data_IF_153752046669
#
_entry.id   IF_153752046669
#
_cell.length_a   1.000
_cell.length_b   1.000
_cell.length_c   1.000
_cell.angle_alpha   90.00
_cell.angle_beta   90.00
_cell.angle_gamma   90.00
#
_symmetry.space_group_name_H-M   'P 1'
#
loop_
_entity.id
_entity.type
_entity.pdbx_description
1 polymer ?
#
# COMPACT_ATOMS: atom_id res chain seq x y z
N UNK A 1 -16.31 -33.40 -61.51
CA UNK A 1 -16.88 -34.01 -62.38
C UNK A 1 -16.91 -33.95 -63.56
N UNK A 2 -16.24 -35.06 -64.32
CA UNK A 2 -15.61 -35.12 -65.68
C UNK A 2 -14.08 -34.79 -65.89
N UNK A 3 -13.22 -35.47 -66.05
CA UNK A 3 -13.27 -36.83 -66.53
C UNK A 3 -11.83 -36.89 -67.61
N UNK A 4 -10.93 -38.12 -67.39
CA UNK A 4 -10.04 -38.80 -68.16
C UNK A 4 -8.90 -37.60 -68.59
N UNK A 5 -7.99 -37.30 -67.87
CA UNK A 5 -6.71 -37.08 -68.38
C UNK A 5 -6.04 -38.46 -68.95
N UNK A 6 -6.01 -38.51 -70.05
CA UNK A 6 -5.57 -39.91 -71.05
C UNK A 6 -4.09 -39.77 -70.37
N UNK A 7 -3.74 -40.85 -69.63
CA UNK A 7 -2.60 -41.37 -69.30
C UNK A 7 -1.96 -42.31 -69.69
N UNK A 8 -0.95 -41.80 -70.96
CA UNK A 8 0.31 -42.85 -71.18
C UNK A 8 -0.26 -44.19 -71.65
N UNK A 9 -0.94 -44.37 -72.66
CA UNK A 9 -1.35 -45.55 -73.49
C UNK A 9 -0.06 -45.83 -74.71
N UNK A 10 1.29 -46.24 -73.86
CA UNK A 10 2.44 -47.18 -74.69
C UNK A 10 3.86 -46.83 -74.49
N UNK A 11 3.68 -45.72 -73.41
CA UNK A 11 4.89 -45.61 -72.40
C UNK A 11 4.71 -45.99 -71.64
N UNK A 12 5.54 -47.26 -70.75
CA UNK A 12 5.83 -47.57 -69.76
C UNK A 12 6.00 -45.88 -68.63
N UNK A 13 5.39 -45.21 -68.58
CA UNK A 13 5.97 -44.07 -67.81
C UNK A 13 4.84 -43.59 -66.79
N UNK A 14 4.70 -44.49 -65.31
CA UNK A 14 4.14 -43.73 -64.39
C UNK A 14 4.47 -42.20 -64.30
N UNK A 15 3.53 -41.62 -64.99
CA UNK A 15 3.55 -40.12 -64.90
C UNK A 15 3.06 -39.75 -63.25
N UNK A 16 2.01 -40.24 -62.26
CA UNK A 16 1.83 -40.24 -61.04
C UNK A 16 2.94 -40.13 -60.40
N UNK A 17 4.02 -41.46 -60.26
CA UNK A 17 5.27 -41.55 -59.77
C UNK A 17 6.46 -40.17 -60.47
N UNK A 18 5.85 -39.90 -61.66
CA UNK A 18 6.82 -38.91 -61.90
C UNK A 18 6.46 -37.51 -61.13
N UNK A 19 5.02 -37.46 -61.56
CA UNK A 19 4.53 -35.59 -60.95
C UNK A 19 4.70 -36.05 -59.03
N UNK A 20 4.71 -37.51 -58.85
CA UNK A 20 4.72 -37.59 -57.08
C UNK A 20 6.61 -37.32 -57.07
N UNK A 21 7.82 -37.88 -57.97
CA UNK A 21 9.10 -37.66 -57.63
C UNK A 21 9.31 -35.83 -58.25
N UNK A 22 8.65 -34.92 -59.02
CA UNK A 22 8.54 -33.56 -59.34
C UNK A 22 8.43 -32.73 -57.92
N UNK A 23 6.97 -33.58 -57.71
CA UNK A 23 6.53 -32.38 -56.01
C UNK A 23 7.74 -32.84 -54.92
N UNK A 24 7.98 -34.21 -54.91
CA UNK A 24 9.05 -34.36 -53.75
C UNK A 24 10.90 -33.52 -53.91
N UNK A 25 10.60 -33.47 -55.10
CA UNK A 25 12.30 -33.00 -55.49
C UNK A 25 11.95 -31.22 -54.88
N UNK A 26 10.34 -30.58 -55.53
CA UNK A 26 10.53 -29.35 -55.24
C UNK A 26 10.31 -29.00 -53.56
N UNK A 27 9.50 -30.31 -52.78
CA UNK A 27 9.55 -30.27 -51.56
C UNK A 27 10.73 -30.02 -50.70
N UNK A 28 11.73 -30.69 -51.42
CA UNK A 28 13.47 -30.89 -51.08
C UNK A 28 13.67 -29.49 -50.51
N UNK A 29 13.12 -28.73 -50.78
CA UNK A 29 13.71 -26.78 -50.84
C UNK A 29 12.91 -26.48 -49.62
N UNK A 30 11.69 -26.80 -49.36
CA UNK A 30 10.84 -26.67 -48.03
C UNK A 30 11.33 -27.98 -46.80
N UNK A 31 12.07 -28.85 -47.08
CA UNK A 31 12.80 -29.49 -45.94
C UNK A 31 13.89 -29.14 -45.43
N UNK A 32 14.74 -28.41 -46.38
CA UNK A 32 16.11 -28.01 -46.02
C UNK A 32 15.53 -26.74 -45.23
N UNK A 33 14.41 -25.59 -45.30
CA UNK A 33 14.49 -24.48 -44.81
C UNK A 33 13.62 -24.90 -43.81
N UNK A 34 13.21 -25.97 -43.67
CA UNK A 34 12.59 -26.61 -41.76
C UNK A 34 13.95 -26.76 -41.31
N UNK A 35 14.73 -27.85 -41.77
CA UNK A 35 16.00 -28.41 -40.96
C UNK A 35 16.49 -27.07 -40.23
N UNK A 36 16.57 -26.18 -41.53
CA UNK A 36 17.10 -24.54 -41.23
C UNK A 36 16.45 -24.17 -40.10
N UNK A 37 15.18 -23.78 -40.20
CA UNK A 37 14.41 -23.43 -38.75
C UNK A 37 14.63 -24.26 -37.41
N UNK A 38 14.41 -25.55 -37.49
CA UNK A 38 14.69 -26.23 -36.29
C UNK A 38 16.43 -25.87 -35.82
N UNK A 39 17.39 -25.50 -36.27
CA UNK A 39 18.75 -25.01 -36.25
C UNK A 39 18.60 -23.97 -35.44
N UNK A 40 18.10 -22.60 -35.65
CA UNK A 40 17.73 -21.63 -35.49
C UNK A 40 16.76 -21.07 -34.38
N UNK A 41 15.65 -21.82 -34.44
CA UNK A 41 15.34 -22.24 -32.89
C UNK A 41 15.68 -22.93 -31.81
N UNK A 42 16.44 -23.86 -32.09
CA UNK A 42 17.78 -24.66 -30.71
C UNK A 42 18.58 -23.51 -30.61
N UNK A 43 19.38 -22.83 -31.50
CA UNK A 43 20.43 -21.68 -30.96
C UNK A 43 19.22 -20.70 -30.21
N UNK A 44 18.10 -19.89 -31.04
CA UNK A 44 17.56 -19.24 -29.79
C UNK A 44 17.02 -19.67 -28.53
N UNK A 45 16.80 -21.24 -28.90
CA UNK A 45 16.65 -21.54 -26.82
C UNK A 45 17.96 -21.54 -26.21
N UNK A 46 18.72 -21.35 -26.77
CA UNK A 46 20.22 -22.14 -25.91
C UNK A 46 20.54 -20.25 -25.54
N UNK A 47 20.05 -19.28 -26.33
CA UNK A 47 20.54 -17.91 -25.86
C UNK A 47 19.39 -17.41 -25.40
N UNK A 48 18.11 -17.72 -25.46
CA UNK A 48 17.32 -17.20 -24.20
C UNK A 48 17.67 -18.38 -23.03
N UNK A 49 18.30 -18.91 -22.98
CA UNK A 49 18.96 -20.19 -21.75
C UNK A 49 20.06 -18.97 -21.01
N UNK A 50 21.04 -18.74 -22.02
CA UNK A 50 21.95 -18.18 -21.33
C UNK A 50 21.65 -16.67 -21.06
N UNK A 51 20.85 -15.75 -21.70
CA UNK A 51 20.03 -14.53 -21.33
C UNK A 51 19.47 -14.86 -20.25
N UNK A 52 18.69 -15.73 -19.47
CA UNK A 52 17.90 -15.77 -18.15
C UNK A 52 19.08 -16.22 -17.41
N UNK A 53 20.11 -17.14 -17.73
CA UNK A 53 21.38 -17.51 -16.58
C UNK A 53 22.35 -16.03 -16.13
N UNK A 54 22.76 -15.16 -17.31
CA UNK A 54 23.33 -13.85 -17.01
C UNK A 54 22.03 -12.63 -16.23
N UNK A 55 21.00 -12.83 -16.15
CA UNK A 55 19.75 -11.97 -15.60
C UNK A 55 20.17 -12.48 -13.81
N UNK A 56 20.36 -13.96 -14.17
CA UNK A 56 20.10 -14.42 -12.60
C UNK A 56 21.46 -14.08 -11.79
N UNK A 57 22.46 -14.31 -12.35
CA UNK A 57 23.79 -13.43 -11.63
C UNK A 57 24.29 -12.38 -11.75
N UNK A 58 23.42 -11.55 -12.54
CA UNK A 58 22.93 -9.98 -12.08
C UNK A 58 22.52 -9.43 -11.62
N UNK A 59 21.38 -10.16 -10.82
CA UNK A 59 20.67 -10.09 -9.75
C UNK A 59 21.54 -10.48 -8.63
N UNK A 60 21.84 -11.64 -8.70
CA UNK A 60 23.29 -12.07 -7.56
C UNK A 60 23.99 -10.89 -6.96
N UNK A 61 25.04 -10.65 -7.93
CA UNK A 61 25.82 -9.94 -7.84
C UNK A 61 25.17 -8.43 -7.56
N UNK A 62 23.75 -7.79 -7.52
CA UNK A 62 23.46 -6.63 -7.36
C UNK A 62 23.12 -6.65 -5.94
N UNK A 63 22.72 -7.83 -5.46
CA UNK A 63 22.42 -8.03 -4.43
C UNK A 63 23.55 -8.15 -3.44
N UNK A 64 25.00 -8.41 -3.96
CA UNK A 64 25.87 -9.11 -2.88
C UNK A 64 26.72 -7.32 -3.02
N UNK A 65 26.69 -6.57 -4.07
CA UNK A 65 27.30 -5.39 -4.11
C UNK A 65 26.95 -4.11 -3.20
N UNK A 66 26.32 -4.13 -1.83
CA UNK A 66 25.66 -3.44 -1.67
C UNK A 66 26.86 -3.96 0.32
N UNK A 67 26.94 -2.55 0.40
CA UNK A 67 28.06 -2.44 1.69
C UNK A 67 27.54 -2.83 2.99
N UNK A 68 25.73 -2.57 2.87
CA UNK A 68 24.57 -3.15 3.91
C UNK A 68 24.85 -4.62 4.17
N UNK A 69 25.01 -5.18 3.37
CA UNK A 69 24.94 -6.65 3.30
C UNK A 69 26.63 -7.46 3.97
N UNK A 70 27.47 -7.03 4.31
CA UNK A 70 28.93 -6.86 4.82
C UNK A 70 28.90 -6.31 6.13
N UNK A 71 28.51 -4.98 6.25
CA UNK A 71 28.38 -4.78 7.60
C UNK A 71 27.04 -4.79 8.10
N UNK A 72 26.19 -6.04 8.95
CA UNK A 72 25.54 -6.33 9.43
C UNK A 72 25.23 -6.02 10.41
N UNK A 73 25.45 -4.99 11.49
CA UNK A 73 25.25 -4.99 12.74
C UNK A 73 23.97 -6.21 13.58
N UNK A 74 24.31 -6.76 14.52
CA UNK A 74 22.88 -7.26 15.15
C UNK A 74 22.56 -6.72 16.72
N UNK A 75 21.20 -6.27 16.97
CA UNK A 75 20.87 -5.66 18.16
C UNK A 75 20.71 -7.45 18.91
N UNK A 76 20.92 -7.26 20.01
CA UNK A 76 20.68 -8.62 21.07
C UNK A 76 20.12 -7.88 22.11
N UNK A 77 18.79 -7.54 22.33
CA UNK A 77 17.55 -7.48 23.13
C UNK A 77 17.97 -8.27 24.51
N UNK A 78 18.41 -7.42 26.39
CA UNK A 78 18.47 -8.05 27.29
C UNK A 78 17.69 -7.13 28.30
N UNK A 79 16.87 -7.86 29.29
CA UNK A 79 15.63 -7.26 30.14
C UNK A 79 16.34 -7.73 31.32
N UNK A 80 16.96 -6.67 32.26
CA UNK A 80 17.51 -6.34 33.12
C UNK A 80 16.84 -6.56 34.46
N UNK A 81 15.26 -6.86 34.36
CA UNK A 81 14.45 -6.66 35.42
C UNK A 81 14.08 -8.28 36.13
N UNK A 82 14.11 -8.27 37.40
CA UNK A 82 14.19 -9.45 38.45
C UNK A 82 12.71 -9.91 38.38
N UNK A 83 11.70 -9.11 37.32
CA UNK A 83 10.33 -9.67 38.22
C UNK A 83 9.73 -9.77 36.30
N UNK A 84 10.17 -9.41 35.44
CA UNK A 84 10.01 -9.41 33.73
C UNK A 84 11.07 -9.71 33.16
N UNK A 85 10.06 -11.11 31.77
CA UNK A 85 11.32 -11.14 30.97
C UNK A 85 10.98 -10.78 29.85
N UNK A 86 9.92 -9.97 29.85
CA UNK A 86 9.19 -9.89 28.54
C UNK A 86 10.06 -8.73 27.70
N UNK A 87 9.48 -8.46 26.62
CA UNK A 87 10.31 -7.91 25.84
C UNK A 87 9.48 -6.38 25.85
N UNK A 88 9.96 -5.63 26.22
CA UNK A 88 9.74 -4.17 26.63
C UNK A 88 9.72 -3.45 25.55
N UNK A 89 10.77 -3.61 24.38
CA UNK A 89 11.60 -2.41 23.26
C UNK A 89 11.67 -3.63 22.35
N UNK A 90 11.58 -3.04 21.04
CA UNK A 90 11.70 -4.06 19.60
C UNK A 90 13.41 -3.51 19.18
N UNK A 91 14.43 -3.71 19.06
CA UNK A 91 15.22 -2.84 18.53
C UNK A 91 15.90 -3.34 17.39
N UNK A 92 16.03 -2.51 16.07
CA UNK A 92 16.96 -3.21 14.81
C UNK A 92 17.87 -1.88 14.67
N UNK A 93 18.73 -2.64 14.12
CA UNK A 93 20.18 -1.84 13.34
C UNK A 93 20.11 -1.53 12.46
N UNK A 94 20.65 -0.65 11.89
CA UNK A 94 21.34 -0.22 10.38
C UNK A 94 23.04 -0.90 10.44
N UNK A 95 23.66 -0.53 8.96
CA UNK A 95 24.53 -0.69 8.62
C UNK A 95 25.84 0.58 9.45
N UNK A 96 25.06 1.47 9.85
CA UNK A 96 26.03 2.48 10.12
C UNK A 96 25.59 2.77 12.00
N UNK A 97 24.46 1.64 11.96
CA UNK A 97 25.03 1.76 13.89
C UNK A 97 26.29 1.46 14.59
N UNK A 98 26.46 2.41 15.43
CA UNK A 98 27.64 1.92 16.37
C UNK A 98 27.84 1.14 17.14
N UNK A 99 28.52 0.37 17.09
CA UNK A 99 28.65 -1.37 17.86
C UNK A 99 28.71 -0.53 19.37
N UNK A 100 28.19 -1.21 20.59
CA UNK A 100 28.29 -0.96 21.94
C UNK A 100 27.37 -1.30 22.53
N UNK A 101 26.89 -1.19 24.12
CA UNK A 101 25.97 -1.63 25.01
C UNK A 101 25.43 -0.18 25.07
N UNK A 102 23.75 -0.65 25.86
CA UNK A 102 23.28 1.14 25.69
C UNK A 102 22.62 0.42 27.03
N UNK A 103 22.00 1.20 27.87
CA UNK A 103 21.57 1.19 29.09
C UNK A 103 19.75 1.91 28.71
N UNK A 104 19.07 1.32 28.63
CA UNK A 104 17.33 2.18 28.59
C UNK A 104 16.70 1.69 29.46
N UNK A 105 15.63 2.73 30.23
CA UNK A 105 14.73 2.58 31.34
C UNK A 105 13.67 3.60 30.65
N UNK A 106 12.68 2.45 30.64
CA UNK A 106 11.32 3.04 29.30
C UNK A 106 10.17 3.62 30.93
N UNK A 107 10.08 4.85 31.30
CA UNK A 107 9.33 5.36 32.54
C UNK A 107 8.32 5.37 31.81
N UNK A 108 7.63 6.12 31.15
CA UNK A 108 6.11 6.24 30.67
C UNK A 108 6.54 6.14 29.11
N UNK A 109 5.20 5.23 28.32
CA UNK A 109 4.90 5.42 26.39
C UNK A 109 3.88 6.45 26.18
N UNK A 110 4.32 6.85 25.30
CA UNK A 110 3.87 7.51 24.30
C UNK A 110 2.42 7.34 23.89
N UNK A 111 1.18 7.99 24.74
CA UNK A 111 0.28 7.31 24.14
C UNK A 111 -0.87 8.84 22.92
N UNK A 112 -1.81 7.97 22.72
CA UNK A 112 -2.20 9.18 21.47
C UNK A 112 -3.65 9.75 22.87
N UNK A 113 -3.54 11.13 22.25
CA UNK A 113 -5.20 11.95 22.70
C UNK A 113 -6.25 11.50 22.32
N UNK A 114 -7.66 11.48 24.00
CA UNK A 114 -8.56 11.16 23.49
C UNK A 114 -9.57 12.04 24.34
N UNK A 115 -10.32 12.80 23.68
CA UNK A 115 -11.20 13.58 24.07
C UNK A 115 -12.64 13.25 23.93
N UNK A 116 -13.62 13.08 24.99
CA UNK A 116 -14.87 12.31 25.01
C UNK A 116 -15.85 13.48 24.92
N UNK A 117 -16.59 13.51 24.09
CA UNK A 117 -17.62 15.14 24.58
C UNK A 117 -18.73 14.07 25.28
N UNK A 118 -19.42 15.18 25.78
CA UNK A 118 -20.98 15.06 26.63
C UNK A 118 -22.04 13.86 25.63
N UNK A 119 -22.58 13.37 26.42
CA UNK A 119 -23.84 12.75 25.96
C UNK A 119 -24.87 13.28 25.01
N UNK A 120 -25.17 12.57 23.85
CA UNK A 120 -26.49 12.80 23.36
C UNK A 120 -27.28 11.89 22.99
N UNK A 121 -28.21 11.86 22.84
CA UNK A 121 -29.58 11.13 22.64
C UNK A 121 -29.76 10.34 20.93
N UNK A 122 -29.09 10.96 20.29
CA UNK A 122 -28.66 10.60 18.72
C UNK A 122 -27.12 10.96 17.91
N UNK A 123 -26.94 10.27 17.20
CA UNK A 123 -26.05 10.61 16.00
C UNK A 123 -26.86 12.22 15.33
N UNK A 124 -28.17 12.09 15.45
CA UNK A 124 -29.01 12.80 14.46
C UNK A 124 -29.03 14.70 15.35
N UNK A 125 -28.64 14.51 16.94
CA UNK A 125 -29.37 15.10 17.54
C UNK A 125 -28.35 16.72 17.27
N UNK A 126 -29.04 18.21 17.26
CA UNK A 126 -28.78 19.13 16.66
C UNK A 126 -27.68 19.70 17.58
N UNK A 127 -27.15 20.30 17.01
CA UNK A 127 -25.59 21.32 17.77
C UNK A 127 -26.43 22.43 17.29
N UNK A 128 -25.91 23.62 18.48
CA UNK A 128 -26.08 24.87 18.42
C UNK A 128 -24.46 25.30 17.25
N UNK A 129 -25.25 26.43 16.68
CA UNK A 129 -24.51 27.50 15.48
C UNK A 129 -23.25 27.46 16.01
N UNK A 130 -22.56 27.62 15.24
CA UNK A 130 -20.87 28.05 15.68
C UNK A 130 -19.63 28.08 15.09
N UNK A 131 -18.42 28.06 16.10
CA UNK A 131 -17.07 27.44 15.29
C UNK A 131 -16.66 27.00 16.01
N UNK A 132 -16.73 25.36 15.59
CA UNK A 132 -15.30 24.19 16.61
C UNK A 132 -13.95 24.35 15.81
N UNK A 133 -12.96 25.02 16.34
CA UNK A 133 -11.40 24.94 16.37
C UNK A 133 -11.01 23.36 17.41
N UNK A 134 -10.56 22.81 15.68
CA UNK A 134 -9.93 21.36 16.23
C UNK A 134 -8.19 21.93 16.44
N UNK A 135 -7.63 21.29 16.46
CA UNK A 135 -5.62 21.57 17.00
C UNK A 135 -5.36 19.98 17.14
N UNK A 136 -4.83 19.74 16.33
CA UNK A 136 -3.35 18.53 16.36
C UNK A 136 -2.12 19.13 16.43
N UNK A 137 -1.38 18.71 17.79
CA UNK A 137 -0.05 19.35 17.52
C UNK A 137 -0.07 20.78 17.48
N UNK A 138 1.13 21.26 16.42
CA UNK A 138 1.31 22.36 15.91
C UNK A 138 0.15 22.76 14.93
N UNK A 139 -0.68 22.37 14.11
CA UNK A 139 -1.86 22.27 12.84
C UNK A 139 -3.26 22.56 13.60
N UNK A 140 -3.65 23.48 13.34
CA UNK A 140 -5.23 23.77 13.50
C UNK A 140 -6.02 24.11 12.14
N UNK A 141 -7.74 23.80 12.56
CA UNK A 141 -8.68 23.67 11.35
C UNK A 141 -9.77 24.09 12.56
N UNK A 142 -10.46 25.42 11.55
CA UNK A 142 -11.92 25.20 12.32
C UNK A 142 -12.77 24.83 11.66
N UNK A 143 -14.08 24.19 11.96
CA UNK A 143 -15.30 24.10 11.28
C UNK A 143 -16.13 24.97 12.11
N UNK A 144 -17.15 25.48 10.96
CA UNK A 144 -18.39 26.31 11.27
C UNK A 144 -19.28 25.35 10.81
N UNK A 145 -19.99 25.06 12.07
CA UNK A 145 -21.21 24.44 12.05
C UNK A 145 -22.25 25.63 11.97
N UNK A 146 -23.34 25.41 10.94
CA UNK A 146 -24.47 25.79 10.48
C UNK A 146 -25.31 25.34 10.03
N UNK A 147 -26.91 25.28 9.88
CA UNK A 147 -28.45 24.77 9.29
C UNK A 147 -27.80 23.24 8.50
N UNK A 148 -26.92 23.04 7.86
CA UNK A 148 -26.24 22.61 6.76
C UNK A 148 -25.67 20.92 7.24
N UNK A 149 -24.85 21.27 8.40
CA UNK A 149 -24.04 20.51 9.15
C UNK A 149 -24.60 20.21 10.93
N UNK A 150 -25.25 20.74 11.01
CA UNK A 150 -25.32 21.29 12.71
C UNK A 150 -25.86 19.52 14.00
N UNK A 151 -25.78 18.95 12.75
CA UNK A 151 -25.93 17.61 13.64
C UNK A 151 -24.34 16.51 14.15
N UNK A 152 -24.80 16.04 15.29
CA UNK A 152 -23.68 15.29 15.77
C UNK A 152 -23.17 14.28 14.41
N UNK A 153 -23.70 14.01 13.80
CA UNK A 153 -22.50 13.27 12.37
C UNK A 153 -22.36 14.21 11.57
N UNK A 154 -22.79 15.46 11.29
CA UNK A 154 -22.52 16.59 9.92
C UNK A 154 -21.03 17.29 11.00
N UNK A 155 -20.60 17.00 12.59
CA UNK A 155 -19.91 17.29 12.82
C UNK A 155 -18.66 16.33 13.03
N UNK A 156 -18.44 15.20 13.07
CA UNK A 156 -17.92 14.20 12.95
C UNK A 156 -17.27 13.65 11.68
N UNK A 157 -18.16 14.27 10.63
CA UNK A 157 -17.88 14.42 9.31
C UNK A 157 -16.89 15.26 8.64
N UNK A 158 -17.17 16.43 9.11
CA UNK A 158 -16.66 17.90 8.94
C UNK A 158 -15.22 17.71 9.85
N UNK A 159 -14.85 16.82 11.57
CA UNK A 159 -13.60 16.76 12.01
C UNK A 159 -12.78 15.86 11.05
N UNK A 160 -13.36 14.27 10.29
CA UNK A 160 -12.81 13.61 9.99
C UNK A 160 -12.18 14.31 8.21
N UNK A 161 -12.96 15.31 8.13
CA UNK A 161 -12.54 15.54 6.65
C UNK A 161 -11.20 16.92 6.71
N UNK A 162 -11.12 17.64 7.87
CA UNK A 162 -10.07 18.66 8.10
C UNK A 162 -9.11 18.24 7.64
N UNK A 163 -8.75 17.15 6.82
CA UNK A 163 -7.19 16.56 7.10
C UNK A 163 -6.01 16.87 7.97
N UNK A 164 -6.08 16.65 9.35
CA UNK A 164 -5.77 16.76 10.40
C UNK A 164 -5.57 15.72 10.92
N UNK A 165 -4.13 15.10 11.58
CA UNK A 165 -4.43 13.99 11.94
C UNK A 165 -4.89 13.59 13.07
N UNK A 166 -6.41 13.81 13.49
CA UNK A 166 -7.46 12.89 14.23
C UNK A 166 -8.46 12.31 13.48
N UNK A 167 -8.95 11.15 14.64
CA UNK A 167 -10.29 10.67 13.94
C UNK A 167 -11.78 11.07 14.96
N UNK A 168 -12.63 11.19 14.55
CA UNK A 168 -13.96 11.32 15.12
C UNK A 168 -14.57 9.89 14.93
N UNK A 169 -15.00 9.65 16.37
CA UNK A 169 -15.86 8.15 15.91
C UNK A 169 -17.31 8.57 17.32
N UNK A 170 -18.22 7.79 17.29
CA UNK A 170 -19.44 7.54 18.12
C UNK A 170 -18.37 6.13 18.81
N UNK A 171 -19.50 6.60 20.04
CA UNK A 171 -18.58 5.63 21.31
C UNK A 171 -20.08 5.41 22.08
N UNK A 172 -21.13 4.40 21.90
CA UNK A 172 -22.03 4.43 22.48
C UNK A 172 -21.81 3.86 24.16
N UNK A 173 -22.02 4.47 24.98
CA UNK A 173 -21.63 4.11 26.69
C UNK A 173 -22.73 3.39 27.29
N UNK A 174 -23.76 3.18 26.92
CA UNK A 174 -24.95 2.42 27.45
C UNK A 174 -26.03 3.33 28.25
N UNK A 175 -25.82 4.61 28.16
CA UNK A 175 -26.70 5.57 28.82
C UNK A 175 -27.92 5.51 28.55
N UNK A 176 -29.11 5.43 29.57
CA UNK A 176 -30.31 5.06 29.27
C UNK A 176 -31.53 6.81 28.11
N UNK A 177 -30.23 7.22 28.58
CA UNK A 177 -31.14 8.81 27.79
C UNK A 177 -30.34 9.69 26.86
N UNK A 178 -28.52 9.38 27.11
CA UNK A 178 -28.04 10.04 26.24
C UNK A 178 -26.75 9.13 25.50
N UNK A 179 -26.60 8.07 25.17
CA UNK A 179 -25.79 7.03 24.96
C UNK A 179 -24.64 7.26 23.66
N UNK A 180 -24.86 8.68 22.89
CA UNK A 180 -24.01 8.79 22.41
C UNK A 180 -23.00 9.79 22.55
N UNK A 181 -21.72 9.20 22.52
CA UNK A 181 -20.60 10.08 22.80
C UNK A 181 -19.76 10.33 21.45
N UNK A 182 -19.38 11.44 21.22
CA UNK A 182 -18.22 11.76 20.23
C UNK A 182 -17.11 11.51 20.83
N UNK A 183 -16.28 10.19 20.28
CA UNK A 183 -14.76 10.13 20.90
C UNK A 183 -14.29 10.85 19.33
N UNK A 184 -12.96 11.59 20.05
CA UNK A 184 -12.28 12.14 18.74
C UNK A 184 -10.78 11.58 19.53
N UNK A 185 -9.78 11.14 18.63
CA UNK A 185 -8.76 10.28 19.05
C UNK A 185 -7.21 11.33 17.81
N UNK A 186 -6.42 11.57 18.43
CA UNK A 186 -5.01 11.77 17.52
C UNK A 186 -4.75 10.53 16.99
N UNK A 187 -4.13 10.48 15.53
CA UNK A 187 -3.26 9.99 14.88
C UNK A 187 -1.64 9.73 15.37
N UNK A 188 -1.62 10.60 16.46
CA UNK A 188 -0.14 10.49 16.39
C UNK A 188 -0.21 10.12 18.03
N UNK A 189 0.80 10.05 19.16
CA UNK A 189 1.30 9.13 20.05
C UNK A 189 2.24 10.91 20.89
N UNK A 190 1.95 10.99 21.77
CA UNK A 190 2.84 12.18 22.48
C UNK A 190 3.02 13.47 22.75
N UNK A 191 3.07 14.25 23.41
CA UNK A 191 2.84 15.69 23.09
C UNK A 191 3.04 16.56 21.99
N UNK A 192 3.45 15.83 21.13
CA UNK A 192 3.41 16.30 19.59
C UNK A 192 2.21 15.84 19.11
N UNK A 193 1.25 15.49 19.33
CA UNK A 193 0.18 14.72 18.87
C UNK A 193 -0.83 15.21 19.63
N UNK A 194 -0.94 15.89 20.37
CA UNK A 194 -1.85 16.46 21.23
C UNK A 194 -2.79 16.89 20.90
N UNK A 195 -4.41 16.72 21.01
CA UNK A 195 -5.42 17.14 20.40
C UNK A 195 -6.63 17.62 21.34
N UNK A 196 -6.49 19.16 21.21
CA UNK A 196 -7.49 20.17 21.40
C UNK A 196 -8.40 20.32 20.56
N UNK A 197 -9.75 20.53 21.35
CA UNK A 197 -11.18 20.83 20.66
C UNK A 197 -11.95 22.33 21.40
N UNK A 198 -11.82 23.24 21.07
CA UNK A 198 -12.56 24.59 21.93
C UNK A 198 -13.48 25.04 20.70
N UNK A 199 -14.67 24.95 21.58
CA UNK A 199 -16.07 25.59 20.26
C UNK A 199 -16.36 27.74 21.18
N UNK A 200 -17.00 28.12 20.01
CA UNK A 200 -17.00 29.67 20.21
C UNK A 200 -18.59 30.03 19.37
N UNK A 201 -19.58 30.43 19.91
CA UNK A 201 -20.65 30.43 19.27
C UNK A 201 -20.75 31.46 18.49
N UNK A 202 -21.60 31.93 17.37
CA UNK A 202 -21.49 32.68 16.51
C UNK A 202 -22.02 33.86 17.74
N UNK A 203 -21.72 34.75 17.67
CA UNK A 203 -22.43 36.07 18.61
C UNK A 203 -22.98 37.07 17.76
N UNK A 204 -24.67 37.33 17.60
CA UNK A 204 -25.50 38.13 16.73
C UNK A 204 -25.76 39.43 17.33
N UNK A 205 -24.77 40.23 18.10
CA UNK A 205 -24.17 41.25 17.67
C UNK A 205 -22.82 41.93 17.39
N UNK A 206 -23.42 42.62 16.36
CA UNK A 206 -22.06 43.71 15.95
C UNK A 206 -21.05 43.79 16.97
N UNK A 207 -19.82 43.59 16.64
CA UNK A 207 -18.36 44.39 17.39
C UNK A 207 -18.54 45.61 16.82
N UNK A 208 -19.23 46.87 17.71
CA UNK A 208 -19.46 47.80 17.68
C UNK A 208 -18.07 48.82 18.20
N UNK A 209 -17.02 48.65 17.08
CA UNK A 209 -15.86 49.35 17.45
C UNK A 209 -16.77 51.00 18.58
N UNK A 210 -16.43 50.85 19.63
CA UNK A 210 -16.39 52.38 20.65
C UNK A 210 -15.17 52.31 20.61
N UNK A 211 -14.45 53.55 20.20
CA UNK A 211 -13.14 54.13 20.04
C UNK A 211 -12.69 54.22 21.61
#
# INVERSE_FOLDING_TARGET
MAQNAVFGINSNLDTQDIINKMVSLEARSMDLVEAKKQIEQQKLASFQALKNRLQTFKSVVTTLNTESRFIVNKSVFSNNSSSDNNKVVDITTTSSATSGTYSLVVDNLATETKIISNGFASTTSELENGRVKVTSGSASSTITINSTNNSLDGLRLAINNLGLDVKASFLNDGDDTVPVRLLISGNLTGATGAVTMSYSKDSIYPVDEIS
#
